data_IF_359243519810
#
_entry.id   IF_359243519810
#
_cell.length_a   1.000
_cell.length_b   1.000
_cell.length_c   1.000
_cell.angle_alpha   90.00
_cell.angle_beta   90.00
_cell.angle_gamma   90.00
#
_symmetry.space_group_name_H-M   'P 1'
#
loop_
_entity.id
_entity.type
_entity.pdbx_description
1 polymer ?
#
# COMPACT_ATOMS: atom_id res chain seq x y z
N UNK A 1 9.52 4.42 3.55
CA UNK A 1 7.94 4.40 3.28
C UNK A 1 7.35 4.72 2.42
N UNK A 2 8.16 5.89 1.15
CA UNK A 2 7.91 6.39 0.28
C UNK A 2 8.11 5.62 -1.13
N UNK A 3 8.83 4.30 -0.53
CA UNK A 3 8.85 3.30 -1.89
C UNK A 3 7.87 2.27 -1.54
N UNK A 4 7.48 2.02 -0.19
CA UNK A 4 6.25 1.12 -0.21
C UNK A 4 4.71 1.53 -0.51
N UNK A 5 4.94 2.72 0.25
CA UNK A 5 3.55 3.51 -0.92
C UNK A 5 3.47 3.38 -2.15
N UNK A 6 4.57 3.91 -2.71
CA UNK A 6 4.74 3.38 -4.56
C UNK A 6 4.64 2.33 -5.10
N UNK A 7 4.94 1.42 -4.32
CA UNK A 7 4.61 0.04 -4.32
C UNK A 7 3.40 -0.67 -4.20
N UNK A 8 2.82 -0.44 -3.28
CA UNK A 8 1.64 -0.61 -2.96
C UNK A 8 0.41 0.27 -4.07
N UNK A 9 0.81 1.43 -4.28
CA UNK A 9 0.03 2.13 -5.37
C UNK A 9 -0.13 1.64 -6.59
N UNK A 10 1.17 1.10 -7.18
CA UNK A 10 1.61 0.94 -8.79
C UNK A 10 0.99 -0.72 -8.67
N UNK A 11 0.91 -1.53 -7.74
CA UNK A 11 -0.24 -2.96 -7.45
C UNK A 11 -1.27 -2.41 -7.37
N UNK A 12 -1.95 -2.06 -6.72
CA UNK A 12 -3.54 -1.32 -6.84
C UNK A 12 -3.93 -0.56 -8.16
N UNK A 13 -3.29 0.03 -9.11
CA UNK A 13 -3.19 0.43 -10.02
C UNK A 13 -3.51 -0.42 -11.26
N UNK A 14 -2.53 -1.21 -10.85
CA UNK A 14 -2.38 -2.52 -11.91
C UNK A 14 -3.57 -3.54 -11.84
N UNK A 15 -4.02 -3.60 -10.53
CA UNK A 15 -5.35 -4.58 -10.30
C UNK A 15 -6.90 -4.43 -10.68
N UNK A 16 -6.23 -2.32 -9.92
CA UNK A 16 -7.63 -1.89 -10.90
C UNK A 16 -8.26 -2.03 -11.89
N UNK A 17 -7.08 -2.00 -12.88
CA UNK A 17 -7.19 -1.30 -14.78
C UNK A 17 -7.54 -3.22 -15.03
N UNK A 18 -6.98 -3.65 -14.54
CA UNK A 18 -6.86 -5.64 -14.81
C UNK A 18 -8.81 -5.75 -14.39
N UNK A 19 -9.72 -5.37 -13.50
CA UNK A 19 -10.70 -5.65 -12.73
C UNK A 19 -11.36 -4.84 -13.62
N UNK A 20 -11.28 -3.46 -13.89
CA UNK A 20 -12.17 -2.65 -14.57
C UNK A 20 -12.38 -3.47 -16.22
N UNK A 21 -11.08 -3.99 -16.99
CA UNK A 21 -11.56 -4.34 -18.76
C UNK A 21 -12.13 -5.75 -17.78
N UNK A 22 -12.24 -6.37 -17.43
CA UNK A 22 -13.17 -7.89 -16.89
C UNK A 22 -14.62 -7.16 -16.74
N UNK A 23 -14.58 -6.42 -15.72
CA UNK A 23 -16.42 -5.90 -15.79
C UNK A 23 -16.81 -5.43 -16.96
N UNK A 24 -15.79 -4.89 -17.72
CA UNK A 24 -16.72 -3.66 -19.16
C UNK A 24 -17.11 -2.51 -18.59
N UNK A 25 -18.12 -2.10 -19.46
CA UNK A 25 -18.53 -0.79 -19.37
C UNK A 25 -18.81 -0.72 -17.60
N UNK A 26 -18.50 0.11 -16.69
CA UNK A 26 -19.18 0.55 -14.98
C UNK A 26 -19.16 2.04 -15.69
N UNK A 27 -20.49 2.26 -14.53
CA UNK A 27 -20.77 4.10 -14.30
C UNK A 27 -19.60 4.53 -13.47
N UNK A 28 -19.95 6.30 -13.58
CA UNK A 28 -18.75 6.62 -12.91
C UNK A 28 -18.37 6.10 -11.24
N UNK A 29 -19.85 5.97 -10.61
CA UNK A 29 -19.98 5.78 -9.02
C UNK A 29 -19.59 4.84 -8.98
N UNK A 30 -19.54 3.65 -10.05
CA UNK A 30 -18.89 2.37 -9.26
C UNK A 30 -17.49 2.64 -9.50
N UNK A 31 -17.16 3.13 -10.70
CA UNK A 31 -15.53 2.88 -10.83
C UNK A 31 -15.11 3.54 -9.56
N UNK A 32 -15.64 4.78 -9.06
CA UNK A 32 -15.24 5.50 -7.68
C UNK A 32 -15.67 4.78 -6.28
N UNK A 33 -16.51 3.89 -6.34
CA UNK A 33 -16.34 2.61 -5.39
C UNK A 33 -15.79 1.82 -5.46
N UNK A 34 -15.13 1.28 -6.14
CA UNK A 34 -13.83 0.43 -6.83
C UNK A 34 -12.47 1.13 -6.34
N UNK A 35 -12.16 2.27 -6.64
CA UNK A 35 -11.16 3.32 -6.00
C UNK A 35 -11.14 3.22 -4.73
N UNK A 36 -12.16 3.65 -4.30
CA UNK A 36 -12.52 4.04 -2.53
C UNK A 36 -11.63 3.08 -2.05
N UNK A 37 -12.55 1.89 -2.41
CA UNK A 37 -12.48 0.43 -1.96
C UNK A 37 -11.03 0.27 -1.51
N UNK A 38 -10.18 -0.11 -3.22
CA UNK A 38 -9.08 -0.63 -3.09
C UNK A 38 -7.64 0.47 -2.44
N UNK A 39 -7.84 1.41 -2.97
CA UNK A 39 -7.51 2.61 -1.83
C UNK A 39 -7.42 2.67 -0.17
N UNK A 40 -8.65 2.18 0.33
CA UNK A 40 -8.70 1.96 2.12
C UNK A 40 -7.93 0.59 1.97
N UNK A 41 -8.14 -0.45 1.49
CA UNK A 41 -7.60 -1.68 1.31
C UNK A 41 -5.68 -1.12 1.49
N UNK A 42 -5.34 -0.73 0.44
CA UNK A 42 -3.60 -0.22 0.49
C UNK A 42 -3.15 0.62 1.90
N UNK A 43 -4.24 1.96 2.42
CA UNK A 43 -3.96 2.80 3.36
C UNK A 43 -3.99 1.44 4.75
N UNK A 44 -4.78 0.59 4.53
CA UNK A 44 -4.90 -0.06 5.81
C UNK A 44 -3.65 -1.37 6.41
N UNK A 45 -2.98 -1.58 5.00
CA UNK A 45 -1.83 -2.62 4.82
C UNK A 45 -0.51 -1.58 5.33
N UNK A 46 -0.60 -0.34 5.54
CA UNK A 46 0.20 0.84 5.13
C UNK A 46 0.35 1.34 6.55
N UNK A 47 -0.64 1.31 7.23
CA UNK A 47 -0.94 1.67 8.74
C UNK A 47 0.05 1.00 9.65
N UNK A 48 0.07 -0.03 10.17
CA UNK A 48 0.66 -1.19 10.73
C UNK A 48 2.34 -0.59 10.82
N UNK A 49 2.61 -0.76 9.63
CA UNK A 49 3.99 -0.49 9.21
C UNK A 49 4.48 0.59 9.61
N UNK A 50 3.80 1.77 9.50
CA UNK A 50 3.97 3.22 9.41
C UNK A 50 3.87 3.42 11.51
N UNK A 51 2.55 2.98 11.74
CA UNK A 51 2.55 2.92 13.34
C UNK A 51 3.96 2.47 13.81
N UNK A 52 4.32 1.16 13.56
CA UNK A 52 5.33 0.19 14.45
C UNK A 52 6.78 0.73 14.45
N UNK A 53 7.17 1.59 12.94
CA UNK A 53 8.40 2.67 13.03
C UNK A 53 7.91 3.81 13.75
N UNK A 54 7.06 4.64 13.90
CA UNK A 54 6.71 5.82 14.81
C UNK A 54 7.15 5.28 16.40
N UNK A 55 6.38 3.97 16.65
CA UNK A 55 6.66 3.45 18.01
C UNK A 55 8.61 3.31 18.09
N UNK A 56 9.09 2.80 17.33
CA UNK A 56 10.26 2.49 17.88
C UNK A 56 11.26 3.87 16.95
N UNK A 57 10.52 5.28 17.33
CA UNK A 57 11.26 6.35 17.24
C UNK A 57 12.52 6.37 18.00
N UNK A 58 12.41 6.37 19.35
CA UNK A 58 13.66 6.29 20.57
C UNK A 58 14.38 5.34 20.41
N UNK A 59 14.26 4.11 19.89
CA UNK A 59 15.27 2.92 19.05
C UNK A 59 15.89 2.98 17.95
N UNK A 60 16.95 4.22 17.38
CA UNK A 60 16.94 4.22 16.12
C UNK A 60 18.02 2.99 15.39
N UNK A 61 18.67 1.78 16.05
CA UNK A 61 18.72 0.99 15.99
C UNK A 61 17.55 -0.41 15.49
N UNK A 62 16.69 -0.42 16.40
CA UNK A 62 15.23 -1.22 16.10
C UNK A 62 14.79 -0.23 15.00
N UNK A 63 14.36 0.30 14.84
CA UNK A 63 13.91 1.41 13.82
C UNK A 63 14.40 0.92 12.58
N UNK A 64 15.54 1.63 12.32
CA UNK A 64 16.44 0.58 11.18
C UNK A 64 16.68 -0.80 11.05
N UNK A 65 15.98 -1.62 11.78
CA UNK A 65 16.26 -3.28 11.52
C UNK A 65 14.87 -3.96 10.98
N UNK A 66 13.78 -2.96 11.77
CA UNK A 66 12.25 -3.23 11.86
C UNK A 66 12.16 -2.63 10.01
N UNK A 67 12.88 -1.11 9.60
CA UNK A 67 12.63 -0.75 8.27
C UNK A 67 13.39 -1.55 7.43
N UNK A 68 14.75 -2.26 7.39
CA UNK A 68 15.11 -3.18 6.83
C UNK A 68 14.44 -4.64 6.46
N UNK A 69 13.97 -4.90 7.66
CA UNK A 69 12.33 -6.18 7.56
C UNK A 69 11.34 -5.64 6.77
N UNK A 70 10.91 -4.32 6.91
CA UNK A 70 9.93 -4.09 5.60
C UNK A 70 10.15 -3.95 4.50
N UNK A 71 11.31 -3.78 4.04
CA UNK A 71 11.86 -3.53 2.65
C UNK A 71 11.94 -4.90 1.82
N UNK A 72 12.84 -5.76 2.86
CA UNK A 72 12.58 -6.97 2.46
C UNK A 72 11.23 -8.17 2.20
N UNK A 73 10.37 -7.78 2.90
CA UNK A 73 9.41 -8.25 2.73
C UNK A 73 8.23 -7.97 1.90
N UNK A 74 8.50 -6.81 1.31
CA UNK A 74 7.71 -5.77 0.52
C UNK A 74 8.74 -5.98 -1.06
N UNK A 75 10.05 -6.39 -0.60
CA UNK A 75 11.04 -6.25 -2.08
C UNK A 75 11.31 -5.16 -2.34
N UNK A 76 11.44 -4.20 -1.99
CA UNK A 76 11.97 -2.63 -2.42
C UNK A 76 13.31 -2.77 -2.08
N UNK A 77 14.26 -1.92 -2.88
CA UNK A 77 15.79 -2.32 -3.51
C UNK A 77 16.03 -1.09 -2.43
#
# INVERSE_FOLDING_TARGET
>A
MVELQERLESIRTAELEKCLRRLGPVTADQRQALELLTTQIVNKILHYPILRLKESADEPQERESLRQTIRKIFGLR
#
